data_IF_357512647996
#
_entry.id   IF_357512647996
#
_cell.length_a   1.000
_cell.length_b   1.000
_cell.length_c   1.000
_cell.angle_alpha   90.00
_cell.angle_beta   90.00
_cell.angle_gamma   90.00
#
_symmetry.space_group_name_H-M   'P 1'
#
loop_
_entity.id
_entity.type
_entity.pdbx_description
1 polymer ?
#
# COMPACT_ATOMS: atom_id res chain seq x y z
N UNK A 1 41.73 -23.20 2.58
CA UNK A 1 40.65 -23.70 3.41
C UNK A 1 40.08 -22.75 3.81
N UNK A 2 38.77 -22.01 3.24
CA UNK A 2 37.45 -21.20 3.51
C UNK A 2 36.89 -21.57 4.43
N UNK A 3 36.69 -21.34 6.08
CA UNK A 3 35.90 -21.29 6.32
C UNK A 3 34.62 -20.71 6.52
N UNK A 4 33.18 -21.94 6.30
CA UNK A 4 31.96 -21.50 6.18
C UNK A 4 31.64 -20.05 7.14
N UNK A 5 31.45 -19.07 6.23
CA UNK A 5 30.43 -17.97 6.84
C UNK A 5 29.30 -18.44 6.29
N UNK A 6 28.69 -19.83 6.84
CA UNK A 6 27.24 -19.51 7.23
C UNK A 6 26.90 -18.28 7.82
N UNK A 7 25.71 -17.66 7.07
CA UNK A 7 25.40 -16.12 7.58
C UNK A 7 24.50 -16.43 8.84
N UNK A 8 24.69 -16.25 9.94
CA UNK A 8 24.44 -17.35 11.16
C UNK A 8 23.26 -16.13 11.52
N UNK A 9 21.84 -17.25 11.24
CA UNK A 9 20.64 -16.62 11.69
C UNK A 9 19.95 -16.86 12.60
N UNK A 10 19.62 -15.70 12.76
CA UNK A 10 19.00 -15.71 14.45
C UNK A 10 18.09 -17.00 15.12
N UNK A 11 18.80 -18.12 15.65
CA UNK A 11 18.18 -18.68 16.31
C UNK A 11 18.08 -19.30 17.90
N UNK A 12 17.55 -19.90 18.50
CA UNK A 12 17.32 -20.21 20.08
C UNK A 12 17.05 -21.86 19.81
N UNK A 13 18.23 -22.08 20.98
CA UNK A 13 18.54 -23.58 20.82
C UNK A 13 17.97 -23.94 22.20
N UNK A 14 17.29 -24.96 22.82
CA UNK A 14 16.82 -24.86 24.03
C UNK A 14 17.55 -26.71 24.28
N UNK A 15 18.10 -27.07 25.67
CA UNK A 15 19.07 -28.10 25.82
C UNK A 15 18.19 -28.71 27.07
N UNK A 16 18.03 -29.73 27.82
CA UNK A 16 17.42 -29.97 28.53
C UNK A 16 18.66 -30.33 29.35
N UNK A 17 18.93 -30.31 30.49
CA UNK A 17 19.76 -30.92 31.49
C UNK A 17 19.19 -31.15 32.91
N UNK A 18 19.88 -32.48 33.22
CA UNK A 18 19.63 -32.99 34.84
C UNK A 18 19.20 -32.12 35.96
N UNK A 19 20.30 -30.98 35.82
CA UNK A 19 19.66 -29.48 36.97
C UNK A 19 19.10 -28.59 36.25
N UNK A 20 18.29 -28.24 35.00
CA UNK A 20 17.48 -27.46 34.56
C UNK A 20 17.65 -26.98 32.82
N UNK A 21 16.68 -26.04 32.42
CA UNK A 21 16.86 -25.80 30.97
C UNK A 21 17.75 -24.63 30.57
N UNK A 22 18.25 -25.18 29.63
CA UNK A 22 19.09 -23.98 29.30
C UNK A 22 18.88 -23.30 27.48
N UNK A 23 18.44 -22.17 27.65
CA UNK A 23 17.92 -21.42 26.57
C UNK A 23 19.04 -20.46 25.72
N UNK A 24 19.72 -21.26 24.67
CA UNK A 24 21.33 -20.55 24.16
C UNK A 24 20.55 -20.21 23.02
N UNK A 25 20.94 -18.69 23.00
CA UNK A 25 20.82 -17.49 21.96
C UNK A 25 21.81 -17.56 21.19
N UNK A 26 21.47 -17.89 19.86
CA UNK A 26 22.50 -18.01 18.72
C UNK A 26 22.49 -16.94 17.68
N UNK A 27 23.51 -16.53 16.69
CA UNK A 27 23.47 -15.88 15.39
C UNK A 27 23.26 -14.51 15.90
N UNK A 28 23.10 -13.90 14.49
CA UNK A 28 22.45 -12.14 14.29
C UNK A 28 21.05 -11.74 14.88
N UNK A 29 21.04 -11.30 15.66
CA UNK A 29 19.85 -10.49 16.41
C UNK A 29 19.21 -9.12 16.06
N UNK A 30 18.94 -9.13 14.58
CA UNK A 30 19.28 -7.90 13.84
C UNK A 30 17.58 -7.59 13.47
N UNK A 31 17.34 -5.86 13.12
CA UNK A 31 15.85 -6.20 12.46
C UNK A 31 16.06 -6.53 11.58
N UNK A 32 17.50 -6.34 10.30
CA UNK A 32 17.55 -6.98 8.71
C UNK A 32 17.23 -8.08 8.80
N UNK A 33 17.78 -9.08 9.83
CA UNK A 33 17.90 -10.38 9.82
C UNK A 33 16.23 -10.86 10.49
N UNK A 34 15.55 -10.20 10.90
CA UNK A 34 14.67 -10.60 11.71
C UNK A 34 13.47 -10.14 10.59
N UNK A 35 13.60 -9.17 9.43
CA UNK A 35 13.01 -9.04 7.98
C UNK A 35 12.30 -10.03 7.73
N UNK A 36 13.30 -10.82 7.56
CA UNK A 36 13.24 -12.16 6.42
C UNK A 36 12.13 -13.27 7.47
N UNK A 37 11.32 -13.61 6.33
CA UNK A 37 10.04 -14.70 6.77
C UNK A 37 9.85 -15.75 7.49
N UNK A 38 11.10 -16.17 6.67
CA UNK A 38 11.62 -17.55 7.30
C UNK A 38 12.27 -17.68 8.49
N UNK A 39 13.06 -16.52 8.45
CA UNK A 39 13.71 -16.09 9.65
C UNK A 39 12.90 -16.34 10.95
N UNK A 40 11.65 -15.14 10.74
CA UNK A 40 10.76 -14.53 11.70
C UNK A 40 10.07 -15.85 11.92
N UNK A 41 9.41 -16.99 11.60
CA UNK A 41 8.65 -18.12 11.88
C UNK A 41 9.24 -18.54 12.05
N UNK A 42 10.49 -19.28 11.96
CA UNK A 42 11.37 -20.22 12.82
C UNK A 42 11.76 -19.65 14.49
N UNK A 43 12.25 -18.62 14.58
CA UNK A 43 12.25 -17.82 15.56
C UNK A 43 10.79 -17.61 16.42
N UNK A 44 10.07 -17.29 15.63
CA UNK A 44 8.40 -17.17 16.93
C UNK A 44 8.12 -19.04 17.21
N UNK A 45 8.63 -19.84 16.52
CA UNK A 45 8.38 -21.38 16.67
C UNK A 45 9.29 -21.63 18.01
N UNK A 46 10.28 -21.35 17.77
CA UNK A 46 11.35 -21.70 18.76
C UNK A 46 10.94 -20.51 19.86
N UNK A 47 10.57 -19.68 20.58
CA UNK A 47 10.05 -18.81 21.04
C UNK A 47 8.73 -19.51 22.34
N UNK A 48 7.58 -19.89 21.42
CA UNK A 48 6.48 -20.30 21.51
C UNK A 48 6.37 -21.49 22.51
N UNK A 49 7.91 -22.90 22.21
CA UNK A 49 8.04 -23.27 22.55
C UNK A 49 8.47 -23.42 24.43
N UNK A 50 9.62 -22.50 24.43
CA UNK A 50 10.28 -21.85 25.61
C UNK A 50 9.29 -21.08 26.62
N UNK A 51 8.17 -20.63 25.99
CA UNK A 51 6.72 -20.14 26.75
C UNK A 51 6.23 -21.43 27.90
N UNK A 52 6.17 -22.18 27.28
CA UNK A 52 5.72 -23.60 28.15
C UNK A 52 6.51 -24.29 29.33
N UNK A 53 7.78 -23.73 29.06
CA UNK A 53 8.48 -24.20 30.58
C UNK A 53 8.54 -23.37 31.47
N UNK A 54 8.33 -23.54 32.40
CA UNK A 54 8.20 -22.33 34.01
C UNK A 54 9.51 -21.38 33.79
N UNK A 55 9.11 -20.27 34.26
CA UNK A 55 10.27 -19.57 34.21
C UNK A 55 10.98 -19.59 35.40
N UNK A 56 11.56 -20.23 36.31
CA UNK A 56 12.07 -20.83 37.48
C UNK A 56 13.12 -22.01 36.98
N UNK A 57 12.90 -22.51 35.51
CA UNK A 57 13.77 -23.63 35.63
C UNK A 57 14.76 -23.10 34.25
N UNK A 58 14.83 -21.92 33.36
CA UNK A 58 14.96 -21.68 32.44
C UNK A 58 15.85 -20.56 32.72
N UNK A 59 17.21 -21.03 32.02
CA UNK A 59 18.41 -20.27 32.13
C UNK A 59 19.24 -19.95 30.56
N UNK A 60 19.17 -18.73 30.87
CA UNK A 60 19.34 -18.05 29.40
C UNK A 60 20.79 -17.08 29.03
N UNK A 61 21.49 -18.35 28.12
CA UNK A 61 22.88 -17.89 28.00
C UNK A 61 23.05 -17.47 26.24
N UNK A 62 23.44 -16.35 26.51
CA UNK A 62 24.11 -15.14 25.31
C UNK A 62 25.03 -15.00 24.56
N UNK A 63 25.72 -15.70 25.36
CA UNK A 63 27.61 -15.97 24.91
C UNK A 63 27.62 -16.31 23.24
N UNK A 64 26.68 -17.45 22.90
CA UNK A 64 26.84 -17.25 21.49
C UNK A 64 26.32 -16.44 20.54
N UNK A 65 25.78 -15.39 20.71
CA UNK A 65 24.89 -14.52 19.88
C UNK A 65 26.45 -13.30 19.50
N UNK A 66 26.64 -13.59 17.80
CA UNK A 66 27.37 -12.46 17.25
C UNK A 66 27.22 -10.92 17.31
N UNK A 67 25.89 -10.53 16.95
CA UNK A 67 24.96 -9.14 16.93
C UNK A 67 23.79 -8.94 17.99
N UNK A 68 23.23 -8.36 18.47
CA UNK A 68 22.37 -7.87 19.38
C UNK A 68 22.20 -6.61 18.70
N UNK A 69 20.90 -6.02 18.57
CA UNK A 69 20.38 -4.95 18.59
C UNK A 69 19.34 -4.58 19.46
N UNK A 70 18.37 -3.15 19.32
CA UNK A 70 17.29 -2.35 20.00
C UNK A 70 16.19 -3.38 20.00
N UNK A 71 15.93 -4.02 18.77
CA UNK A 71 14.46 -4.97 17.70
C UNK A 71 14.94 -6.41 18.69
N UNK A 72 16.14 -6.57 18.43
CA UNK A 72 16.21 -8.14 19.09
C UNK A 72 16.15 -8.15 20.60
N UNK A 73 16.73 -7.10 21.51
CA UNK A 73 16.65 -6.91 22.65
C UNK A 73 15.46 -6.88 23.56
N UNK A 74 14.88 -5.79 22.31
CA UNK A 74 13.43 -5.72 22.86
C UNK A 74 11.98 -7.31 22.76
N UNK A 75 12.82 -8.14 21.77
CA UNK A 75 11.99 -9.06 21.41
C UNK A 75 11.91 -10.13 22.83
N UNK A 76 13.65 -9.92 22.98
CA UNK A 76 14.16 -11.01 23.90
C UNK A 76 13.45 -10.94 25.56
N UNK A 77 13.07 -9.10 25.76
CA UNK A 77 12.64 -8.64 26.76
C UNK A 77 11.34 -8.87 26.62
N UNK A 78 10.41 -8.59 25.45
CA UNK A 78 9.37 -9.44 25.63
C UNK A 78 8.81 -10.58 26.09
N UNK A 79 9.71 -11.50 25.21
CA UNK A 79 9.68 -13.06 25.96
C UNK A 79 10.00 -13.46 27.13
N UNK A 80 10.94 -12.64 27.80
CA UNK A 80 10.82 -12.64 29.20
C UNK A 80 9.55 -12.39 29.90
N UNK A 81 8.65 -11.78 29.24
CA UNK A 81 7.61 -11.17 29.97
C UNK A 81 8.04 -9.65 31.02
N UNK A 82 8.59 -8.84 30.27
CA UNK A 82 9.53 -8.12 30.76
C UNK A 82 10.09 -7.51 32.21
N UNK A 83 10.07 -9.23 32.55
CA UNK A 83 11.08 -9.41 33.76
C UNK A 83 12.59 -9.90 33.58
N UNK A 84 13.50 -9.72 34.83
CA UNK A 84 14.84 -10.37 34.24
C UNK A 84 15.10 -11.86 34.70
N UNK A 85 15.20 -12.44 33.54
CA UNK A 85 15.49 -14.27 33.73
C UNK A 85 16.16 -14.22 35.16
N UNK A 86 15.96 -15.22 35.64
CA UNK A 86 16.90 -15.79 37.22
C UNK A 86 18.45 -16.17 37.33
N UNK A 87 18.37 -16.45 35.65
CA UNK A 87 19.98 -17.34 35.73
C UNK A 87 20.49 -16.37 34.05
N UNK A 88 21.05 -15.64 33.90
CA UNK A 88 21.15 -14.63 32.76
C UNK A 88 22.80 -14.47 32.64
N UNK A 89 23.61 -15.26 31.20
CA UNK A 89 25.11 -15.29 30.99
C UNK A 89 25.09 -14.34 29.54
N UNK A 90 25.27 -13.24 30.23
CA UNK A 90 25.37 -12.40 29.06
C UNK A 90 27.06 -11.29 28.92
N UNK A 91 27.52 -10.94 27.66
CA UNK A 91 28.33 -10.19 28.25
C UNK A 91 28.08 -8.55 28.18
N UNK A 92 28.96 -7.69 29.03
CA UNK A 92 28.83 -6.38 29.60
C UNK A 92 28.32 -5.39 27.92
N UNK A 93 28.33 -5.32 26.91
CA UNK A 93 27.76 -4.63 25.60
C UNK A 93 26.24 -5.41 25.72
N UNK A 94 25.98 -6.60 25.52
CA UNK A 94 24.74 -7.45 25.33
C UNK A 94 23.83 -6.98 27.00
N UNK A 95 24.06 -6.86 28.07
CA UNK A 95 23.68 -6.30 29.12
C UNK A 95 23.42 -5.02 28.98
N UNK A 96 24.12 -4.10 28.51
CA UNK A 96 24.51 -2.77 28.78
C UNK A 96 22.75 -2.20 27.60
N UNK A 97 22.90 -2.76 26.36
CA UNK A 97 21.58 -3.14 25.07
C UNK A 97 20.36 -3.41 26.05
N UNK A 98 20.38 -4.32 27.04
CA UNK A 98 19.36 -5.43 27.50
C UNK A 98 18.38 -4.24 28.56
N UNK A 99 19.44 -3.57 29.69
CA UNK A 99 19.52 -2.59 30.80
C UNK A 99 18.66 -1.11 29.70
N UNK A 100 19.17 -0.69 28.60
CA UNK A 100 18.41 0.45 28.01
C UNK A 100 17.05 -0.12 27.77
N UNK A 101 16.88 -0.83 27.20
CA UNK A 101 15.37 -1.70 26.52
C UNK A 101 14.50 -1.81 27.60
N UNK A 102 15.38 -2.32 28.90
CA UNK A 102 14.55 -2.57 30.62
C UNK A 102 13.56 -1.39 30.84
N UNK A 103 14.95 -0.13 30.54
CA UNK A 103 14.77 1.18 31.32
C UNK A 103 13.31 1.97 30.20
N UNK A 104 13.78 1.74 29.31
CA UNK A 104 12.83 2.41 27.82
C UNK A 104 11.63 1.68 27.46
N UNK A 105 10.94 0.28 27.86
CA UNK A 105 10.25 0.05 27.22
C UNK A 105 8.98 0.50 28.00
N UNK A 106 7.90 0.54 27.06
CA UNK A 106 6.93 1.20 27.68
C UNK A 106 5.79 0.14 26.82
N UNK A 107 4.50 -0.57 28.13
CA UNK A 107 3.53 -1.01 27.55
C UNK A 107 2.75 -0.63 26.35
N UNK A 108 2.65 -1.86 25.59
CA UNK A 108 2.11 -1.61 24.57
C UNK A 108 0.66 -1.27 24.73
N UNK A 109 0.50 -0.21 23.99
CA UNK A 109 -1.18 0.26 24.06
C UNK A 109 -1.97 -1.06 23.81
N UNK A 110 -2.76 -1.62 25.07
CA UNK A 110 -3.66 -2.30 24.81
C UNK A 110 -4.81 -2.33 24.15
N UNK A 111 -4.45 -3.61 23.05
CA UNK A 111 -6.19 -2.93 21.37
C UNK A 111 -7.02 -2.84 21.55
N UNK A 112 -7.51 -1.73 21.42
CA UNK A 112 -8.70 -0.65 22.29
C UNK A 112 -9.55 -2.16 21.93
N UNK A 113 -10.69 -2.90 22.21
CA UNK A 113 -11.53 -3.74 22.78
C UNK A 113 -12.73 -3.12 22.01
N UNK A 114 -12.97 -3.64 20.75
CA UNK A 114 -14.07 -2.99 20.03
C UNK A 114 -15.28 -3.94 20.91
N UNK A 115 -16.50 -2.25 20.41
CA UNK A 115 -17.78 -3.14 20.00
C UNK A 115 -18.44 -1.70 19.68
N UNK A 116 -18.94 -1.20 18.67
CA UNK A 116 -19.70 -0.47 17.85
C UNK A 116 -19.37 1.49 17.80
N UNK A 117 -18.88 1.31 18.92
CA UNK A 117 -18.60 2.74 19.14
C UNK A 117 -17.34 3.38 18.14
N UNK A 118 -16.47 2.58 18.04
CA UNK A 118 -14.91 2.53 17.21
C UNK A 118 -15.71 3.14 15.60
N UNK A 119 -16.56 2.27 15.33
CA UNK A 119 -17.36 2.54 14.14
C UNK A 119 -17.38 3.65 13.58
N UNK A 120 -18.51 4.36 14.94
CA UNK A 120 -19.05 5.42 14.76
C UNK A 120 -17.92 6.57 14.67
N UNK A 121 -16.94 6.34 16.00
CA UNK A 121 -15.50 7.20 15.74
C UNK A 121 -14.94 7.32 14.09
N UNK A 122 -15.01 6.10 13.65
CA UNK A 122 -14.55 5.72 12.18
C UNK A 122 -15.22 6.01 11.46
N UNK A 123 -16.75 6.41 11.21
CA UNK A 123 -17.34 7.04 10.20
C UNK A 123 -17.34 8.58 10.17
N UNK A 124 -17.17 9.19 11.79
CA UNK A 124 -16.84 10.63 12.08
C UNK A 124 -15.40 10.69 11.44
N UNK A 125 -14.74 10.28 11.65
CA UNK A 125 -12.95 10.24 11.17
C UNK A 125 -13.47 10.29 8.95
N UNK A 126 -13.90 9.17 8.69
CA UNK A 126 -14.31 9.28 7.11
C UNK A 126 -14.96 10.57 6.75
N UNK A 127 -15.82 10.99 7.42
CA UNK A 127 -16.20 12.55 7.12
C UNK A 127 -15.77 13.76 7.05
N UNK A 128 -15.33 13.73 8.74
CA UNK A 128 -14.05 14.69 8.07
C UNK A 128 -12.91 15.43 7.14
N UNK A 129 -12.40 13.72 6.93
CA UNK A 129 -11.79 13.39 5.46
C UNK A 129 -12.29 13.62 4.33
N UNK A 130 -13.67 13.26 4.28
CA UNK A 130 -14.19 13.96 2.75
C UNK A 130 -14.58 15.12 3.18
N UNK A 131 -14.90 15.94 4.01
CA UNK A 131 -14.74 17.50 3.99
C UNK A 131 -13.38 18.29 3.96
N UNK A 132 -12.00 17.48 4.35
CA UNK A 132 -10.89 18.45 3.73
C UNK A 132 -10.48 17.65 2.36
N UNK A 133 -11.09 16.89 1.67
CA UNK A 133 -10.71 16.85 0.67
C UNK A 133 -11.77 17.18 -0.29
N UNK A 134 -12.87 17.92 0.26
CA UNK A 134 -14.07 18.78 -0.78
C UNK A 134 -13.40 20.44 -0.76
N UNK A 135 -12.58 20.42 0.14
CA UNK A 135 -12.00 21.50 0.66
C UNK A 135 -10.91 22.07 -0.01
N UNK A 136 -10.18 20.84 -0.33
CA UNK A 136 -8.97 20.97 -0.96
C UNK A 136 -9.15 20.73 -2.83
N UNK A 137 -10.14 20.07 -2.93
CA UNK A 137 -11.05 20.29 -4.11
C UNK A 137 -11.38 21.58 -4.95
N UNK A 138 -12.74 22.16 -3.78
CA UNK A 138 -12.33 23.74 -3.80
C UNK A 138 -11.66 24.27 -3.61
N UNK A 139 -10.26 24.49 -3.17
CA UNK A 139 -9.27 25.38 -3.68
C UNK A 139 -8.45 25.23 -4.49
N UNK A 140 -7.95 24.05 -5.04
CA UNK A 140 -7.82 23.27 -6.65
C UNK A 140 -8.76 24.31 -7.28
N UNK A 141 -9.51 24.03 -7.63
CA UNK A 141 -10.33 24.51 -8.70
C UNK A 141 -10.60 25.98 -8.28
N UNK A 142 -10.57 26.73 -7.06
CA UNK A 142 -10.43 28.38 -7.40
C UNK A 142 -8.73 28.22 -7.85
N UNK A 143 -7.62 27.97 -7.32
CA UNK A 143 -6.84 27.93 -8.12
C UNK A 143 -6.56 27.93 -9.65
N UNK A 144 -7.04 27.01 -10.03
CA UNK A 144 -7.39 26.08 -11.80
C UNK A 144 -8.44 27.93 -12.08
N UNK A 145 -9.26 28.18 -11.69
CA UNK A 145 -9.88 29.12 -12.31
C UNK A 145 -9.08 30.37 -12.33
N UNK A 146 -8.59 31.01 -11.49
CA UNK A 146 -7.87 31.93 -11.40
C UNK A 146 -6.52 32.06 -12.25
N UNK A 147 -5.89 31.14 -12.57
CA UNK A 147 -4.42 30.88 -13.42
C UNK A 147 -4.98 30.99 -14.71
N UNK A 148 -6.41 30.10 -14.89
CA UNK A 148 -6.99 30.59 -16.74
C UNK A 148 -7.25 31.98 -16.75
N UNK A 149 -8.02 32.66 -15.62
CA UNK A 149 -7.95 34.10 -16.15
C UNK A 149 -6.96 34.94 -15.88
N UNK A 150 -5.88 34.44 -15.27
CA UNK A 150 -4.54 35.12 -15.65
C UNK A 150 -3.98 34.75 -16.81
N UNK A 151 -4.35 33.74 -17.21
CA UNK A 151 -3.90 32.87 -18.90
C UNK A 151 -4.39 33.98 -19.85
N UNK A 152 -5.76 34.00 -19.52
CA UNK A 152 -6.96 34.81 -20.94
C UNK A 152 -6.35 36.58 -20.73
N UNK A 153 -5.85 37.30 -19.48
CA UNK A 153 -5.51 38.30 -19.33
C UNK A 153 -4.10 38.64 -20.27
N UNK A 154 -3.32 37.79 -19.92
CA UNK A 154 -1.66 37.55 -20.75
C UNK A 154 -1.63 36.36 -21.31
N UNK A 155 -2.18 36.45 -22.12
CA UNK A 155 -1.93 34.81 -22.97
C UNK A 155 -0.29 34.60 -23.77
N UNK A 156 -0.05 35.53 -23.82
CA UNK A 156 1.78 35.12 -23.94
C UNK A 156 2.77 34.82 -22.79
N UNK A 157 2.32 34.62 -21.90
CA UNK A 157 3.46 33.96 -20.76
C UNK A 157 2.72 32.67 -20.43
N UNK A 158 1.99 31.72 -20.94
CA UNK A 158 1.35 30.62 -21.09
C UNK A 158 2.11 29.63 -21.74
N UNK A 159 2.37 28.70 -21.30
CA UNK A 159 2.49 27.36 -21.61
C UNK A 159 2.32 26.72 -22.67
N UNK A 160 2.45 27.72 -24.05
CA UNK A 160 1.13 26.76 -25.46
C UNK A 160 2.62 25.48 -25.39
N UNK A 161 3.25 25.81 -25.46
CA UNK A 161 4.36 24.43 -25.89
C UNK A 161 3.79 22.80 -25.09
N UNK A 162 3.72 23.13 -23.73
CA UNK A 162 2.99 22.13 -23.03
C UNK A 162 1.83 21.52 -23.62
N UNK A 163 0.82 22.51 -24.24
CA UNK A 163 -0.66 22.39 -23.85
C UNK A 163 -1.07 21.40 -25.49
N UNK A 164 0.63 22.30 -26.52
CA UNK A 164 0.11 21.35 -27.87
C UNK A 164 0.83 19.98 -27.76
N UNK A 165 1.50 19.93 -26.83
CA UNK A 165 2.13 18.97 -26.81
C UNK A 165 0.75 17.75 -26.44
N UNK A 166 0.30 18.24 -25.41
CA UNK A 166 -0.82 17.38 -24.51
C UNK A 166 -1.83 17.40 -25.86
N UNK A 167 -2.45 18.27 -26.26
CA UNK A 167 -3.51 18.46 -27.34
C UNK A 167 -2.70 16.97 -28.35
N UNK A 168 -1.67 17.05 -28.77
CA UNK A 168 -0.69 15.83 -30.11
C UNK A 168 -1.46 15.02 -29.48
N UNK A 169 -0.68 14.95 -27.95
CA UNK A 169 -0.95 13.18 -27.41
C UNK A 169 -2.01 12.50 -27.10
N UNK A 170 -3.03 13.83 -26.51
CA UNK A 170 -4.50 12.52 -26.27
C UNK A 170 -5.24 12.97 -27.58
N UNK A 171 -5.60 14.03 -28.45
CA UNK A 171 -6.03 14.00 -29.23
C UNK A 171 -5.79 13.00 -30.81
N UNK A 172 -4.21 13.17 -31.32
CA UNK A 172 -3.35 12.75 -32.34
C UNK A 172 -3.56 11.32 -32.27
N UNK A 173 -3.26 10.98 -30.79
CA UNK A 173 -3.43 9.53 -31.15
C UNK A 173 -4.61 8.43 -31.04
N UNK A 174 -5.63 9.07 -30.50
CA UNK A 174 -7.21 8.73 -30.38
C UNK A 174 -7.57 8.74 -31.80
N UNK A 175 -7.46 9.86 -32.51
CA UNK A 175 -7.80 10.23 -33.95
C UNK A 175 -8.15 8.61 -34.75
N UNK A 176 -7.08 7.89 -34.96
CA UNK A 176 -7.24 6.98 -35.55
C UNK A 176 -8.29 5.79 -35.11
N UNK A 177 -8.78 5.62 -34.19
CA UNK A 177 -9.17 4.33 -33.52
C UNK A 177 -11.11 5.27 -33.43
N UNK A 178 -11.02 6.59 -32.95
CA UNK A 178 -12.64 7.29 -32.99
C UNK A 178 -12.79 7.42 -34.61
N UNK A 179 -12.10 7.62 -35.25
CA UNK A 179 -12.12 7.85 -37.08
C UNK A 179 -13.10 6.12 -37.48
N UNK A 180 -12.25 4.94 -37.35
CA UNK A 180 -12.77 4.15 -37.54
C UNK A 180 -14.29 3.35 -36.55
N UNK A 181 -14.00 3.51 -35.30
CA UNK A 181 -14.93 3.08 -34.78
C UNK A 181 -16.51 4.29 -35.57
N UNK A 182 -16.15 5.41 -35.41
CA UNK A 182 -17.00 6.16 -36.09
C UNK A 182 -18.03 5.94 -37.27
N UNK A 183 -16.67 5.79 -38.23
CA UNK A 183 -16.66 4.95 -39.54
C UNK A 183 -17.95 3.41 -39.61
N UNK A 184 -17.52 3.18 -38.86
CA UNK A 184 -18.14 1.29 -38.49
C UNK A 184 -19.22 1.54 -38.09
N UNK A 185 -19.68 2.31 -37.23
CA UNK A 185 -20.81 2.84 -36.52
C UNK A 185 -21.49 3.40 -37.66
N UNK A 186 -21.26 4.74 -38.20
CA UNK A 186 -22.17 4.90 -39.33
C UNK A 186 -22.57 4.59 -40.50
N UNK A 187 -21.82 3.07 -41.02
CA UNK A 187 -22.16 2.21 -41.84
C UNK A 187 -23.36 1.35 -41.57
N UNK A 188 -23.47 0.82 -39.95
CA UNK A 188 -23.89 -0.19 -39.04
C UNK A 188 -25.49 0.91 -39.28
N UNK A 189 -25.23 1.51 -39.01
CA UNK A 189 -26.38 2.64 -38.52
C UNK A 189 -27.06 2.90 -40.10
N UNK A 190 -26.56 3.10 -40.78
CA UNK A 190 -26.54 3.95 -42.13
C UNK A 190 -28.38 2.58 -42.55
N UNK A 191 -27.42 1.23 -42.96
CA UNK A 191 -27.84 -0.05 -42.98
C UNK A 191 -29.30 -0.31 -41.93
N UNK A 192 -29.24 -0.29 -40.89
CA UNK A 192 -30.39 -0.59 -40.53
C UNK A 192 -31.21 0.73 -40.31
N UNK A 193 -31.23 2.10 -40.63
CA UNK A 193 -32.21 3.28 -40.86
C UNK A 193 -32.59 3.04 -42.13
N UNK A 194 -31.71 2.11 -43.62
CA UNK A 194 -32.05 2.06 -44.47
C UNK A 194 -32.93 0.72 -45.03
N UNK A 195 -32.96 -0.32 -43.77
CA UNK A 195 -33.55 -0.83 -43.81
C UNK A 195 -34.93 -0.71 -43.01
N UNK A 196 -35.12 0.25 -42.28
CA UNK A 196 -36.37 0.32 -41.56
C UNK A 196 -37.31 1.46 -42.44
N UNK A 197 -36.43 2.18 -42.91
CA UNK A 197 -37.34 3.45 -43.37
C UNK A 197 -37.75 2.56 -45.03
N UNK A 198 -37.04 1.47 -45.40
CA UNK A 198 -38.05 1.37 -46.90
C UNK A 198 -39.14 0.49 -46.62
N UNK A 199 -39.04 0.10 -45.19
CA UNK A 199 -40.56 -0.67 -45.07
C UNK A 199 -41.80 0.60 -44.61
N UNK A 200 -41.73 1.73 -44.65
CA UNK A 200 -42.44 2.63 -44.88
C UNK A 200 -42.35 3.47 -45.85
N UNK A 201 -41.97 3.00 -46.87
CA UNK A 201 -41.41 2.98 -48.23
C UNK A 201 -40.83 4.79 -48.52
N UNK A 202 -39.77 5.29 -47.22
CA UNK A 202 -39.57 6.26 -46.96
C UNK A 202 -37.64 6.23 -47.60
N UNK A 203 -37.53 6.37 -48.33
CA UNK A 203 -36.46 5.87 -48.80
C UNK A 203 -35.54 7.23 -49.32
N UNK A 204 -36.14 7.99 -49.28
CA UNK A 204 -35.88 9.61 -49.95
C UNK A 204 -34.91 10.41 -48.95
N UNK A 205 -35.30 9.62 -47.39
CA UNK A 205 -35.06 10.42 -46.29
C UNK A 205 -34.29 9.87 -45.67
N UNK A 206 -33.55 8.74 -45.48
CA UNK A 206 -32.83 8.09 -45.27
C UNK A 206 -31.54 9.18 -45.16
N UNK A 207 -31.21 9.67 -45.58
CA UNK A 207 -29.77 10.46 -45.64
C UNK A 207 -30.09 11.18 -44.58
N UNK A 208 -31.16 12.34 -44.74
CA UNK A 208 -31.26 13.78 -44.09
C UNK A 208 -32.08 13.22 -42.33
N UNK A 209 -32.19 11.99 -42.35
CA UNK A 209 -32.63 11.50 -40.75
C UNK A 209 -31.55 11.01 -40.25
N UNK A 210 -30.53 10.22 -40.87
CA UNK A 210 -29.36 9.83 -40.41
C UNK A 210 -28.28 10.88 -40.54
N UNK A 211 -28.05 12.08 -41.36
CA UNK A 211 -27.16 12.82 -40.74
C UNK A 211 -27.63 13.97 -39.96
N UNK A 212 -28.78 13.97 -39.37
CA UNK A 212 -29.16 14.81 -38.20
C UNK A 212 -28.98 14.18 -37.02
N UNK A 213 -29.20 12.68 -36.59
CA UNK A 213 -29.16 12.05 -36.00
C UNK A 213 -27.68 11.84 -35.28
N UNK A 214 -26.92 11.29 -36.79
CA UNK A 214 -25.15 11.54 -36.75
C UNK A 214 -24.33 12.69 -35.81
N UNK A 215 -24.90 13.93 -36.12
CA UNK A 215 -24.46 15.10 -35.56
C UNK A 215 -24.66 15.67 -34.22
N UNK A 216 -26.12 15.42 -33.99
CA UNK A 216 -27.07 16.01 -32.90
C UNK A 216 -26.95 14.77 -32.42
N UNK A 217 -26.83 13.59 -31.97
CA UNK A 217 -27.13 12.73 -30.52
C UNK A 217 -25.98 11.83 -30.51
N UNK A 218 -25.56 10.86 -32.11
CA UNK A 218 -24.38 9.77 -31.67
C UNK A 218 -23.44 10.69 -31.89
N UNK A 219 -22.68 12.04 -32.29
CA UNK A 219 -22.04 12.55 -32.17
C UNK A 219 -21.01 12.54 -30.89
N UNK A 220 -21.84 13.45 -29.85
CA UNK A 220 -21.43 14.00 -29.15
C UNK A 220 -21.21 13.00 -27.94
N UNK A 221 -22.32 11.90 -27.59
CA UNK A 221 -22.44 10.26 -27.01
C UNK A 221 -20.84 9.30 -27.49
N UNK A 222 -21.08 9.34 -29.00
CA UNK A 222 -19.54 9.24 -29.30
C UNK A 222 -18.66 9.37 -28.87
N UNK A 223 -18.29 10.44 -28.67
CA UNK A 223 -16.94 11.71 -28.11
C UNK A 223 -16.81 11.34 -26.74
N UNK A 224 -17.93 11.44 -26.37
CA UNK A 224 -17.74 11.44 -24.51
C UNK A 224 -17.75 9.85 -24.00
N UNK A 225 -18.38 8.48 -24.95
CA UNK A 225 -17.63 7.45 -24.89
C UNK A 225 -16.31 7.34 -24.66
N UNK A 226 -15.57 7.62 -25.91
CA UNK A 226 -14.62 7.40 -26.46
C UNK A 226 -13.39 7.96 -25.35
N UNK A 227 -14.05 8.76 -24.78
CA UNK A 227 -13.00 10.28 -23.92
C UNK A 227 -12.97 9.40 -22.51
N UNK A 228 -14.60 9.14 -22.08
CA UNK A 228 -14.38 8.36 -20.61
C UNK A 228 -13.54 7.41 -20.29
#
# INVERSE_FOLDING_TARGET
MPVQLQEATPRITHQQLAAGSIAQVQGRWTAARMADPMAWSQLQASLSQLKNVPAGELQWDLRRLQRLDHTGAQLLWNSWGRQWPQVLQAEAPQRAMLERVAKYTVAPLAPERNEVWQQYLGLGRRVLRALEHLRDLTRLLGHLALDLVRLARAPRVGPWRDVSGHIYHIGATALPITALVGFLIGVVLAYLMAQQLRQFGADAFIVNILGIALIRELGPVLAAILVA
#
